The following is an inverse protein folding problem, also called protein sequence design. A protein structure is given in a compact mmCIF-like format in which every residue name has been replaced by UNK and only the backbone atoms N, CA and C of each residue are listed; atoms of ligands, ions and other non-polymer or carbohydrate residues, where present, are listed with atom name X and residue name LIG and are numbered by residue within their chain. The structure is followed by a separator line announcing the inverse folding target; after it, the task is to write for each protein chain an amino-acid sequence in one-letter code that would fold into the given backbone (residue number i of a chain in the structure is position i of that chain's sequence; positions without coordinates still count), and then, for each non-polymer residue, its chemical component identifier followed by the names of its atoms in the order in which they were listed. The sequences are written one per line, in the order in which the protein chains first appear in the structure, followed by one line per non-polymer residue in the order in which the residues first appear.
data_IF_683335457038
#
_entry.id   IF_683335457038
#
_cell.length_a   1.000
_cell.length_b   1.000
_cell.length_c   1.000
_cell.angle_alpha   90.00
_cell.angle_beta   90.00
_cell.angle_gamma   90.00
#
_symmetry.space_group_name_H-M   'P 1'
#
loop_
_entity.id
_entity.type
_entity.pdbx_description
1 polymer ?
#
# COMPACT_ATOMS: atom_id res chain seq x y z
N UNK A 1 -52.64 -37.08 -2.49
CA UNK A 1 -53.63 -36.29 -2.83
C UNK A 1 -53.22 -35.06 -2.94
N UNK A 2 -53.03 -34.27 -3.59
CA UNK A 2 -52.81 -34.13 -5.13
C UNK A 2 -52.44 -33.04 -5.78
N UNK A 3 -51.37 -33.34 -6.52
CA UNK A 3 -51.34 -32.29 -7.77
C UNK A 3 -52.18 -31.12 -7.97
N UNK A 4 -51.69 -30.11 -8.38
CA UNK A 4 -52.18 -29.26 -9.54
C UNK A 4 -51.36 -28.39 -10.11
N UNK A 5 -50.87 -28.57 -11.47
CA UNK A 5 -50.52 -28.07 -12.41
C UNK A 5 -51.07 -26.79 -12.61
N UNK A 6 -50.29 -25.47 -12.83
CA UNK A 6 -51.03 -24.57 -13.08
C UNK A 6 -50.03 -23.60 -14.47
N UNK A 7 -49.58 -24.03 -15.49
CA UNK A 7 -50.17 -23.37 -17.05
C UNK A 7 -48.97 -22.38 -17.35
N UNK A 8 -48.78 -22.39 -18.30
CA UNK A 8 -48.00 -20.72 -19.35
C UNK A 8 -48.91 -20.21 -19.76
N UNK A 9 -48.87 -18.71 -19.87
CA UNK A 9 -49.25 -17.90 -21.05
C UNK A 9 -49.52 -16.55 -20.15
N UNK A 10 -48.83 -15.78 -20.64
CA UNK A 10 -48.82 -14.25 -20.32
C UNK A 10 -47.71 -13.31 -20.49
N UNK A 11 -47.72 -13.63 -22.22
CA UNK A 11 -46.57 -12.33 -23.04
C UNK A 11 -47.73 -11.54 -23.03
N UNK A 12 -47.12 -10.23 -22.46
CA UNK A 12 -48.15 -8.81 -23.55
C UNK A 12 -47.31 -7.70 -22.76
N UNK A 13 -46.06 -6.96 -23.30
CA UNK A 13 -46.02 -5.70 -23.58
C UNK A 13 -45.71 -4.63 -22.11
N UNK A 14 -44.46 -4.42 -22.00
CA UNK A 14 -43.87 -2.85 -21.51
C UNK A 14 -43.41 -2.50 -21.76
N UNK A 15 -43.32 -1.04 -22.84
CA UNK A 15 -42.09 0.16 -23.66
C UNK A 15 -41.19 0.29 -23.11
N UNK A 16 -40.17 -0.44 -23.94
CA UNK A 16 -38.97 0.55 -23.77
C UNK A 16 -38.68 1.75 -23.35
N UNK A 17 -38.03 2.16 -22.34
CA UNK A 17 -37.40 2.84 -21.60
C UNK A 17 -35.93 3.08 -21.92
N UNK A 18 -35.40 4.04 -23.04
CA UNK A 18 -34.51 4.23 -23.42
C UNK A 18 -33.53 4.81 -22.69
N UNK A 19 -33.34 4.34 -21.59
CA UNK A 19 -31.93 4.79 -20.65
C UNK A 19 -30.93 4.86 -21.51
N UNK A 20 -30.30 5.87 -21.20
CA UNK A 20 -29.06 6.76 -22.05
C UNK A 20 -27.91 5.92 -21.11
N UNK A 21 -27.30 4.50 -21.40
CA UNK A 21 -26.33 4.04 -20.65
C UNK A 21 -25.39 4.48 -21.58
N UNK A 22 -24.68 5.88 -20.48
CA UNK A 22 -23.22 5.90 -20.82
C UNK A 22 -22.33 5.37 -21.07
N UNK A 23 -21.75 4.64 -22.37
CA UNK A 23 -20.78 3.70 -22.32
C UNK A 23 -19.55 4.57 -21.91
N UNK A 24 -19.67 4.20 -20.48
CA UNK A 24 -18.25 3.80 -20.33
C UNK A 24 -17.26 3.10 -20.78
N UNK A 25 -16.05 4.21 -22.12
CA UNK A 25 -15.61 3.84 -23.01
C UNK A 25 -14.25 2.87 -22.15
N UNK A 26 -14.31 1.14 -21.96
CA UNK A 26 -13.37 0.78 -21.60
C UNK A 26 -12.51 0.99 -22.34
N UNK A 27 -10.78 1.37 -22.02
CA UNK A 27 -10.09 1.72 -22.84
C UNK A 27 -10.15 0.17 -23.35
N UNK A 28 -9.51 0.25 -24.77
CA UNK A 28 -8.63 -0.61 -25.31
C UNK A 28 -7.83 -1.68 -25.01
N UNK A 29 -7.78 -3.28 -24.52
CA UNK A 29 -6.93 -3.91 -23.61
C UNK A 29 -5.41 -3.03 -24.20
N UNK A 30 -5.51 -2.43 -25.42
CA UNK A 30 -3.94 -1.99 -25.75
C UNK A 30 -4.10 -0.53 -26.14
N UNK A 31 -4.64 0.30 -25.33
CA UNK A 31 -4.70 1.83 -24.93
C UNK A 31 -3.11 2.39 -24.81
N UNK A 32 -2.59 2.97 -24.83
CA UNK A 32 -1.37 4.16 -24.00
C UNK A 32 -2.02 4.08 -22.97
N UNK A 33 -2.04 4.40 -21.68
CA UNK A 33 -1.81 4.63 -20.17
C UNK A 33 -0.51 5.88 -20.32
N UNK A 34 -1.50 7.46 -19.97
CA UNK A 34 -1.12 8.48 -20.26
C UNK A 34 -0.34 9.25 -18.61
N UNK A 35 0.48 9.03 -18.25
CA UNK A 35 0.81 8.86 -16.56
C UNK A 35 1.38 10.20 -16.42
N UNK A 36 1.12 10.86 -15.42
CA UNK A 36 1.87 12.19 -14.51
C UNK A 36 2.26 11.32 -13.48
N UNK A 37 3.34 12.09 -12.56
CA UNK A 37 4.40 12.33 -11.85
C UNK A 37 3.85 13.62 -10.28
N UNK A 38 3.40 13.23 -9.43
CA UNK A 38 3.05 14.42 -8.68
C UNK A 38 3.96 14.26 -7.33
N UNK A 39 5.53 14.85 -7.26
CA UNK A 39 6.45 14.40 -6.43
C UNK A 39 7.69 13.26 -7.14
N UNK A 40 8.87 13.69 -7.09
CA UNK A 40 10.02 12.83 -7.93
C UNK A 40 10.82 13.04 -7.28
N UNK A 41 10.93 13.37 -5.62
CA UNK A 41 12.13 12.98 -4.62
C UNK A 41 12.49 12.01 -4.59
N UNK A 42 13.10 11.20 -4.00
CA UNK A 42 14.05 10.02 -3.77
C UNK A 42 13.04 8.84 -4.21
N UNK A 43 11.39 8.67 -3.51
CA UNK A 43 10.52 7.49 -3.89
C UNK A 43 9.95 7.87 -4.94
N UNK A 44 9.61 8.85 -5.00
CA UNK A 44 8.82 9.26 -6.98
C UNK A 44 10.32 8.94 -7.95
N UNK A 45 10.90 9.06 -8.14
CA UNK A 45 12.16 9.26 -8.90
C UNK A 45 12.26 7.87 -9.24
N UNK A 46 12.63 6.74 -7.71
CA UNK A 46 12.42 5.19 -7.99
C UNK A 46 10.69 4.86 -8.56
N UNK A 47 9.94 5.21 -8.64
CA UNK A 47 8.95 5.04 -8.71
C UNK A 47 9.08 4.93 -10.52
N UNK A 48 9.43 6.21 -11.48
CA UNK A 48 9.31 6.51 -12.17
C UNK A 48 10.41 5.57 -12.82
N UNK A 49 11.13 5.54 -12.24
CA UNK A 49 12.42 4.38 -13.37
C UNK A 49 11.94 3.04 -13.06
N UNK A 50 11.10 2.05 -12.27
CA UNK A 50 10.42 1.14 -12.59
C UNK A 50 9.11 1.14 -13.42
N UNK A 51 8.32 2.66 -13.64
CA UNK A 51 7.42 2.69 -14.57
C UNK A 51 8.16 2.69 -15.93
N UNK A 52 9.30 3.48 -16.25
CA UNK A 52 9.55 3.61 -17.78
C UNK A 52 9.59 2.40 -18.29
N UNK A 53 10.19 1.21 -17.65
CA UNK A 53 9.97 -0.26 -18.20
C UNK A 53 8.66 -1.01 -18.14
N UNK A 54 7.42 -0.54 -17.92
CA UNK A 54 6.48 -0.97 -18.23
C UNK A 54 6.11 -0.74 -19.82
N UNK A 55 5.37 -1.40 -20.18
CA UNK A 55 4.89 -1.77 -21.71
C UNK A 55 3.57 -0.72 -21.47
N UNK A 56 3.31 0.14 -23.11
CA UNK A 56 1.91 0.56 -23.17
C UNK A 56 1.61 2.06 -22.49
N UNK A 57 3.06 2.75 -21.62
CA UNK A 57 2.63 4.05 -21.37
C UNK A 57 2.91 4.95 -21.82
N UNK A 58 2.55 6.40 -21.40
CA UNK A 58 3.42 7.69 -21.69
C UNK A 58 3.63 8.25 -20.39
N UNK A 59 4.66 8.61 -20.11
CA UNK A 59 5.06 9.88 -19.19
C UNK A 59 4.52 11.48 -19.84
N UNK A 60 3.79 11.61 -19.32
CA UNK A 60 3.38 13.36 -19.90
C UNK A 60 3.60 14.32 -19.36
N UNK A 61 3.54 14.35 -18.24
CA UNK A 61 3.99 15.59 -16.99
C UNK A 61 4.05 15.29 -15.75
N UNK A 62 5.59 15.88 -15.13
CA UNK A 62 5.85 15.87 -14.00
C UNK A 62 5.87 17.15 -13.07
N UNK A 63 5.47 16.74 -11.47
CA UNK A 63 5.13 17.61 -11.01
C UNK A 63 6.05 17.69 -9.78
N UNK A 64 7.18 18.60 -9.92
CA UNK A 64 7.83 18.98 -8.70
C UNK A 64 7.70 20.40 -7.86
N UNK A 65 8.22 20.51 -6.48
CA UNK A 65 8.31 22.21 -6.84
C UNK A 65 9.89 22.02 -6.32
N UNK A 66 10.23 21.13 -6.88
CA UNK A 66 11.76 21.35 -6.88
C UNK A 66 12.20 21.45 -8.06
N UNK A 67 12.72 22.51 -8.84
CA UNK A 67 12.82 22.43 -10.40
C UNK A 67 14.20 21.37 -10.81
N UNK A 68 15.08 21.11 -10.04
CA UNK A 68 15.97 20.37 -10.65
C UNK A 68 16.20 18.59 -10.13
N UNK A 69 15.45 18.32 -9.03
CA UNK A 69 14.34 16.98 -9.13
C UNK A 69 13.55 16.81 -10.27
N UNK A 70 12.44 18.21 -11.07
CA UNK A 70 11.90 17.79 -11.85
C UNK A 70 12.19 17.63 -13.18
N UNK A 71 13.56 18.62 -13.16
CA UNK A 71 14.45 18.54 -14.79
C UNK A 71 15.13 17.16 -14.54
N UNK A 72 15.99 16.61 -13.49
CA UNK A 72 16.05 15.37 -13.60
C UNK A 72 15.51 14.27 -13.87
N UNK A 73 13.98 13.76 -13.37
CA UNK A 73 12.77 13.40 -13.99
C UNK A 73 12.72 13.40 -15.53
N UNK A 74 11.98 14.78 -15.67
CA UNK A 74 11.94 14.61 -17.54
C UNK A 74 13.33 14.23 -18.02
N UNK A 75 14.64 14.27 -17.99
CA UNK A 75 15.73 13.66 -18.72
C UNK A 75 15.69 12.16 -18.49
N UNK A 76 15.19 11.80 -17.28
CA UNK A 76 15.85 10.51 -16.99
C UNK A 76 14.37 9.64 -18.14
N UNK A 77 12.91 10.16 -18.10
CA UNK A 77 11.69 9.67 -18.86
C UNK A 77 11.65 10.05 -20.87
N UNK A 78 13.21 11.32 -20.68
CA UNK A 78 13.02 11.22 -22.12
C UNK A 78 14.36 10.83 -22.80
N UNK A 79 15.23 9.97 -22.20
CA UNK A 79 16.14 9.14 -22.43
C UNK A 79 15.57 7.30 -22.61
N UNK A 80 14.50 7.45 -22.11
CA UNK A 80 13.49 6.33 -22.58
C UNK A 80 12.40 6.61 -23.75
N UNK A 81 12.25 7.89 -24.64
CA UNK A 81 11.85 8.35 -25.34
C UNK A 81 9.85 8.83 -24.97
N UNK A 82 9.78 9.32 -23.66
CA UNK A 82 8.64 9.95 -23.52
C UNK A 82 9.02 11.21 -23.46
N UNK A 83 8.12 12.05 -23.36
CA UNK A 83 8.22 13.75 -23.33
C UNK A 83 7.19 14.57 -22.81
N UNK A 84 7.65 14.42 -20.91
CA UNK A 84 6.83 14.49 -20.10
C UNK A 84 7.21 16.46 -19.74
N UNK A 85 6.02 17.22 -19.96
CA UNK A 85 5.83 18.75 -19.56
C UNK A 85 6.19 18.66 -17.91
N UNK A 86 7.05 19.55 -17.36
CA UNK A 86 7.61 19.85 -16.00
C UNK A 86 6.01 20.94 -15.79
N UNK A 87 5.12 20.58 -14.47
CA UNK A 87 3.83 21.91 -13.93
C UNK A 87 4.34 21.49 -12.51
N UNK A 88 4.64 22.76 -12.05
CA UNK A 88 4.77 23.38 -10.70
C UNK A 88 3.75 23.34 -9.66
N UNK A 89 2.45 23.25 -10.25
CA UNK A 89 1.40 23.54 -9.64
C UNK A 89 0.45 22.02 -10.18
N UNK A 90 0.12 20.86 -9.01
CA UNK A 90 -0.69 19.97 -9.12
C UNK A 90 -2.48 19.65 -9.69
N UNK A 91 -2.95 21.00 -9.51
CA UNK A 91 -3.83 21.07 -9.54
C UNK A 91 -4.19 21.47 -11.08
N UNK A 92 -3.31 22.24 -11.57
CA UNK A 92 -3.05 22.46 -13.21
C UNK A 92 -2.83 21.36 -14.04
N UNK A 93 -1.61 20.39 -13.12
CA UNK A 93 -1.96 19.06 -13.81
C UNK A 93 -3.15 18.05 -13.93
N UNK A 94 -3.87 18.36 -12.87
CA UNK A 94 -5.07 17.40 -12.57
C UNK A 94 -6.38 18.25 -13.64
N UNK A 95 -6.38 18.92 -13.91
CA UNK A 95 -7.12 19.91 -15.14
C UNK A 95 -7.00 19.21 -16.17
N UNK A 96 -6.15 18.63 -16.82
CA UNK A 96 -5.39 18.34 -17.83
C UNK A 96 -6.25 16.81 -18.19
N UNK A 97 -6.64 16.72 -19.47
CA UNK A 97 -7.61 15.85 -19.83
C UNK A 97 -6.64 14.75 -20.63
N UNK A 98 -5.85 15.02 -20.81
CA UNK A 98 -4.87 14.14 -21.45
C UNK A 98 -3.47 13.33 -20.54
N UNK A 99 -4.03 13.23 -19.38
CA UNK A 99 -3.88 12.33 -18.46
C UNK A 99 -4.66 11.47 -17.59
N UNK A 100 -4.21 10.13 -17.92
CA UNK A 100 -5.31 8.99 -17.43
C UNK A 100 -5.40 8.53 -15.99
N UNK A 101 -4.09 8.55 -15.36
CA UNK A 101 -3.47 8.30 -14.37
C UNK A 101 -2.30 9.54 -13.51
N UNK A 102 -2.34 9.25 -12.19
CA UNK A 102 -1.33 9.68 -11.20
C UNK A 102 -0.62 9.45 -10.36
N UNK A 103 0.80 9.59 -10.59
CA UNK A 103 1.74 8.47 -9.04
C UNK A 103 1.66 10.20 -8.29
N UNK A 104 1.12 9.51 -6.93
CA UNK A 104 1.58 10.32 -5.99
C UNK A 104 2.68 10.26 -5.16
N UNK A 105 3.73 10.72 -4.96
CA UNK A 105 5.07 10.21 -3.82
C UNK A 105 5.71 11.52 -3.21
N UNK A 106 4.44 12.10 -3.30
CA UNK A 106 4.96 13.58 -2.05
C UNK A 106 5.35 13.07 -0.52
N UNK A 107 5.83 13.97 0.61
CA UNK A 107 5.62 13.68 1.80
C UNK A 107 4.19 13.48 2.21
N UNK A 108 3.85 12.72 3.45
CA UNK A 108 2.71 11.97 3.77
C UNK A 108 1.68 13.28 4.23
N UNK A 109 1.87 14.33 4.72
CA UNK A 109 1.31 15.29 4.99
C UNK A 109 0.33 15.92 3.41
N UNK A 110 0.86 15.93 2.58
CA UNK A 110 -0.07 15.65 1.35
C UNK A 110 -0.68 14.57 0.89
N UNK A 111 -0.45 13.89 1.09
CA UNK A 111 -1.52 12.39 0.62
C UNK A 111 -2.64 12.43 0.43
N UNK A 112 -3.65 13.09 1.43
CA UNK A 112 -4.90 12.95 1.36
C UNK A 112 -5.50 14.08 0.72
N UNK A 113 -4.54 15.50 0.65
CA UNK A 113 -5.29 16.31 0.09
C UNK A 113 -5.41 15.98 -1.58
N UNK A 114 -3.90 15.82 -2.19
CA UNK A 114 -3.70 15.56 -3.54
C UNK A 114 -4.27 14.35 -4.31
N UNK A 115 -4.76 12.69 -3.30
CA UNK A 115 -5.62 11.90 -4.13
C UNK A 115 -6.78 12.16 -3.79
N UNK A 116 -7.14 12.84 -2.81
CA UNK A 116 -8.88 13.39 -3.32
C UNK A 116 -9.09 14.03 -4.31
N UNK A 117 -8.30 14.76 -5.04
CA UNK A 117 -8.45 16.10 -5.77
C UNK A 117 -8.52 15.19 -7.15
N UNK A 118 -7.34 14.00 -6.89
CA UNK A 118 -7.41 13.56 -8.55
C UNK A 118 -8.29 12.21 -8.51
N UNK A 119 -8.84 11.70 -7.84
CA UNK A 119 -10.05 10.90 -7.63
C UNK A 119 -11.10 11.89 -7.95
N UNK A 120 -11.90 12.73 -7.22
CA UNK A 120 -12.68 13.58 -8.05
C UNK A 120 -12.83 13.84 -9.26
N UNK A 121 -11.63 14.32 -10.08
CA UNK A 121 -11.46 14.79 -11.13
C UNK A 121 -10.80 13.29 -11.99
N UNK A 122 -11.70 11.97 -11.54
CA UNK A 122 -11.20 10.88 -11.89
C UNK A 122 -10.45 10.42 -12.64
N UNK A 123 -9.17 10.73 -12.54
CA UNK A 123 -8.17 10.08 -12.50
C UNK A 123 -7.99 8.29 -11.75
N UNK A 124 -7.12 8.00 -12.49
CA UNK A 124 -6.65 6.62 -11.73
C UNK A 124 -5.23 7.41 -11.14
N UNK A 125 -5.22 6.62 -9.83
CA UNK A 125 -4.50 6.92 -8.77
C UNK A 125 -3.57 5.85 -8.10
N UNK A 126 -2.21 6.26 -8.01
CA UNK A 126 -1.04 5.36 -7.45
C UNK A 126 -0.57 6.23 -6.09
N UNK A 127 -1.07 5.81 -5.00
CA UNK A 127 -0.80 6.87 -3.58
C UNK A 127 0.02 6.16 -2.92
N UNK A 128 1.38 6.20 -2.84
CA UNK A 128 2.06 6.41 -1.92
C UNK A 128 1.72 6.23 -0.58
N UNK A 129 2.58 4.70 0.36
CA UNK A 129 1.71 4.88 1.29
C UNK A 129 2.60 5.64 2.39
N UNK A 130 2.18 6.12 3.77
CA UNK A 130 0.67 5.49 4.20
C UNK A 130 -0.73 6.68 3.48
N UNK A 131 -1.17 5.75 3.77
CA UNK A 131 -3.04 6.64 2.86
C UNK A 131 -3.10 7.62 3.36
N UNK A 132 -2.61 8.35 4.80
CA UNK A 132 -3.18 9.78 5.44
C UNK A 132 -2.17 9.17 6.98
N UNK A 133 -2.15 10.44 7.74
CA UNK A 133 -1.80 10.97 9.15
C UNK A 133 -3.04 10.78 10.07
N UNK A 134 -4.14 10.81 9.59
CA UNK A 134 -5.45 10.65 10.44
C UNK A 134 -6.39 9.44 10.28
N UNK A 135 -7.43 9.06 11.23
CA UNK A 135 -7.99 8.39 10.41
C UNK A 135 -8.98 8.63 9.32
N UNK A 136 -9.00 10.54 10.29
CA UNK A 136 -10.07 11.11 8.75
C UNK A 136 -9.69 11.35 7.86
N UNK A 137 -8.22 11.78 7.94
CA UNK A 137 -7.81 12.17 5.95
C UNK A 137 -7.66 10.27 5.30
N UNK A 138 -7.66 9.05 6.11
CA UNK A 138 -7.83 8.05 5.74
C UNK A 138 -9.32 7.82 5.22
N UNK A 139 -10.34 7.72 6.04
CA UNK A 139 -11.64 7.92 5.73
C UNK A 139 -11.99 9.00 4.62
N UNK A 140 -11.34 10.04 4.80
CA UNK A 140 -11.54 11.09 2.76
C UNK A 140 -11.04 10.32 1.91
N UNK A 141 -10.11 9.93 1.95
CA UNK A 141 -9.28 9.18 0.50
C UNK A 141 -10.14 7.99 0.08
N UNK A 142 -10.83 7.40 1.18
CA UNK A 142 -11.24 5.42 0.65
C UNK A 142 -12.67 6.55 0.42
N UNK A 143 -13.49 7.26 0.76
CA UNK A 143 -14.92 7.72 0.11
C UNK A 143 -14.54 8.52 -1.12
N UNK A 144 -13.39 9.15 -1.06
CA UNK A 144 -13.34 10.02 -2.85
C UNK A 144 -13.11 8.46 -3.65
N UNK A 145 -12.01 7.73 -3.67
CA UNK A 145 -12.01 6.03 -4.06
C UNK A 145 -13.32 4.83 -4.22
N UNK A 146 -14.22 5.40 -3.14
CA UNK A 146 -15.57 5.04 -3.36
C UNK A 146 -16.55 6.01 -4.47
N UNK A 147 -16.79 6.77 -4.79
CA UNK A 147 -16.94 8.07 -5.49
C UNK A 147 -16.28 7.93 -7.35
N UNK A 148 -15.14 7.65 -7.14
CA UNK A 148 -14.04 7.73 -7.86
C UNK A 148 -14.44 6.75 -9.45
N UNK A 149 -14.10 7.70 -10.54
CA UNK A 149 -14.49 6.94 -11.80
C UNK A 149 -13.08 5.73 -11.99
N UNK A 150 -12.03 6.52 -11.76
CA UNK A 150 -10.96 6.29 -11.63
C UNK A 150 -10.20 5.17 -10.38
N UNK A 151 -9.44 4.31 -10.27
CA UNK A 151 -8.87 3.62 -9.30
C UNK A 151 -8.13 4.05 -8.46
N UNK A 152 -7.80 3.65 -7.25
CA UNK A 152 -6.83 3.73 -5.94
C UNK A 152 -6.38 2.62 -5.95
N UNK A 153 -4.78 2.72 -5.68
CA UNK A 153 -3.98 1.49 -5.49
C UNK A 153 -2.93 2.58 -5.14
N UNK A 154 -3.00 1.36 -3.55
CA UNK A 154 -1.85 2.25 -2.40
C UNK A 154 -0.35 1.55 -2.73
N UNK A 155 0.60 2.04 -2.35
CA UNK A 155 1.83 1.96 -2.53
C UNK A 155 2.73 0.48 -1.44
N UNK A 156 1.46 -0.14 -1.29
CA UNK A 156 2.04 -0.88 -0.64
C UNK A 156 2.95 -2.65 -1.74
N UNK A 157 3.95 -2.33 -2.03
CA UNK A 157 4.43 -2.84 -3.26
C UNK A 157 5.09 -4.14 -2.53
N UNK A 158 5.03 -4.01 -1.20
CA UNK A 158 5.64 -5.98 -0.81
C UNK A 158 4.71 -6.56 -0.78
N UNK A 159 3.25 -6.23 -1.32
CA UNK A 159 1.95 -7.61 -1.85
C UNK A 159 2.01 -8.44 -2.94
N UNK A 160 3.17 -7.31 -3.56
CA UNK A 160 3.32 -7.60 -5.55
C UNK A 160 4.98 -8.48 -5.45
N UNK A 161 5.63 -8.68 -4.28
CA UNK A 161 6.76 -9.38 -4.32
C UNK A 161 6.70 -10.67 -4.55
N UNK A 162 7.64 -11.31 -5.51
CA UNK A 162 7.08 -12.87 -5.70
C UNK A 162 6.96 -13.77 -4.64
N UNK A 163 7.77 -13.69 -3.65
CA UNK A 163 7.95 -14.69 -2.53
C UNK A 163 6.89 -14.04 -1.28
N UNK A 164 6.64 -13.00 -1.08
CA UNK A 164 5.62 -12.53 -0.51
C UNK A 164 3.94 -13.36 -1.11
N UNK A 165 3.93 -12.66 -2.43
CA UNK A 165 2.67 -13.19 -2.80
C UNK A 165 2.13 -14.29 -2.92
N UNK A 166 3.53 -15.25 -3.23
CA UNK A 166 3.46 -16.75 -3.37
C UNK A 166 3.18 -17.28 -1.58
N UNK A 167 3.97 -16.84 -1.03
CA UNK A 167 3.44 -17.63 0.32
C UNK A 167 2.29 -17.07 1.29
N UNK A 168 1.56 -15.82 0.65
CA UNK A 168 0.13 -15.73 0.65
C UNK A 168 -1.19 -16.29 0.18
N UNK A 169 -0.75 -16.29 -0.75
CA UNK A 169 -1.26 -17.60 -1.65
C UNK A 169 -1.48 -18.81 -1.06
N UNK A 170 -0.23 -19.60 -0.43
CA UNK A 170 0.24 -20.60 -0.02
C UNK A 170 -0.58 -20.76 1.47
N UNK A 171 -0.73 -19.49 2.39
CA UNK A 171 -1.37 -19.41 3.53
C UNK A 171 -2.93 -19.46 3.43
N UNK A 172 -3.05 -18.91 2.30
CA UNK A 172 -4.75 -18.92 1.87
C UNK A 172 -5.44 -20.41 1.30
N UNK A 173 -4.53 -20.82 0.71
CA UNK A 173 -5.18 -22.26 0.80
C UNK A 173 -4.89 -23.27 2.01
N UNK A 174 -4.38 -22.73 3.38
CA UNK A 174 -4.67 -23.67 4.39
C UNK A 174 -2.92 -23.99 4.12
N UNK A 175 -1.89 -24.05 3.40
CA UNK A 175 -0.91 -24.33 3.62
C UNK A 175 -0.13 -24.60 5.45
N UNK A 176 -0.58 -23.79 5.55
CA UNK A 176 0.62 -23.95 7.06
C UNK A 176 -1.30 -24.13 8.59
N UNK A 177 -2.31 -24.26 7.83
CA UNK A 177 -3.14 -24.51 8.81
C UNK A 177 -3.86 -22.94 9.14
N UNK A 178 -4.12 -23.26 10.67
CA UNK A 178 -5.23 -21.86 10.79
C UNK A 178 -4.28 -21.07 11.17
N UNK A 179 -3.97 -19.74 11.27
CA UNK A 179 -3.30 -18.84 11.76
C UNK A 179 -2.94 -18.88 12.91
N UNK A 180 -1.52 -18.72 13.57
CA UNK A 180 -1.73 -18.62 15.44
C UNK A 180 -1.08 -17.69 16.03
N UNK A 181 0.13 -17.12 14.94
CA UNK A 181 1.05 -16.45 15.70
C UNK A 181 1.50 -15.39 14.11
N UNK A 182 1.88 -13.77 14.36
CA UNK A 182 2.23 -13.31 13.33
C UNK A 182 3.29 -12.66 14.22
N UNK A 183 5.16 -12.89 13.35
CA UNK A 183 5.92 -12.15 13.99
C UNK A 183 6.57 -11.12 12.72
N UNK A 184 6.69 -10.19 13.13
CA UNK A 184 8.05 -8.85 12.39
C UNK A 184 8.73 -7.76 12.82
N UNK A 185 9.49 -7.61 12.31
CA UNK A 185 10.25 -6.35 12.82
C UNK A 185 11.00 -5.70 11.67
N UNK A 186 11.59 -4.29 12.15
CA UNK A 186 12.58 -3.75 10.91
C UNK A 186 13.46 -3.16 11.85
N UNK A 187 14.58 -3.81 12.18
CA UNK A 187 16.03 -3.52 12.51
C UNK A 187 17.06 -3.41 11.52
N UNK A 188 17.68 -2.28 12.17
CA UNK A 188 18.34 -0.87 11.08
C UNK A 188 19.67 -0.70 12.02
N UNK A 189 20.53 -0.25 11.13
CA UNK A 189 21.92 0.13 12.28
C UNK A 189 22.24 1.61 11.64
N UNK A 190 21.19 2.68 11.13
CA UNK A 190 20.96 3.66 11.48
C UNK A 190 19.76 5.12 10.79
N UNK A 191 19.43 6.06 11.19
CA UNK A 191 18.42 6.81 10.52
C UNK A 191 18.35 7.06 9.10
N UNK A 192 17.26 6.98 8.40
CA UNK A 192 17.00 7.61 7.13
C UNK A 192 17.73 9.14 7.00
N UNK A 193 18.68 9.52 7.12
CA UNK A 193 19.31 10.89 7.21
C UNK A 193 18.60 11.87 5.86
N UNK A 194 18.53 11.40 5.16
CA UNK A 194 18.31 12.13 3.87
C UNK A 194 16.93 12.46 3.36
N UNK A 195 16.04 12.55 4.05
CA UNK A 195 14.75 12.80 4.60
C UNK A 195 14.32 13.91 5.19
N UNK A 196 14.26 15.05 5.46
CA UNK A 196 14.04 15.65 6.87
C UNK A 196 12.88 15.60 7.36
N UNK A 197 11.38 15.90 6.73
CA UNK A 197 10.12 15.90 6.97
C UNK A 197 10.19 14.71 7.48
N UNK A 198 10.93 13.71 7.53
CA UNK A 198 10.57 11.84 8.13
C UNK A 198 10.83 11.88 9.96
N UNK A 199 11.41 13.20 10.41
CA UNK A 199 12.31 13.53 11.48
C UNK A 199 10.78 14.21 12.29
N UNK A 200 10.22 14.70 11.69
CA UNK A 200 8.86 15.15 12.12
C UNK A 200 7.34 14.61 12.17
N UNK A 201 6.73 14.10 13.24
CA UNK A 201 5.62 13.49 13.40
C UNK A 201 4.66 13.50 13.01
N UNK A 202 4.69 14.89 13.16
CA UNK A 202 3.47 15.55 12.72
C UNK A 202 3.28 15.12 10.98
N UNK A 203 4.45 15.25 10.50
CA UNK A 203 4.33 14.92 9.14
C UNK A 203 4.63 14.11 8.73
N UNK A 204 5.03 12.91 9.38
CA UNK A 204 5.37 12.08 9.17
C UNK A 204 4.48 10.84 9.52
N UNK A 205 3.58 10.93 10.06
CA UNK A 205 2.61 9.98 11.36
C UNK A 205 3.69 9.22 12.51
N UNK A 206 5.33 9.63 12.19
CA UNK A 206 6.07 8.40 12.82
C UNK A 206 6.82 7.71 12.20
N UNK A 207 7.91 6.97 12.41
CA UNK A 207 8.41 5.72 11.77
C UNK A 207 7.41 4.71 11.90
N UNK A 208 6.66 4.44 12.47
CA UNK A 208 5.50 3.38 12.52
C UNK A 208 4.58 3.16 11.65
N UNK A 209 4.02 4.87 11.26
CA UNK A 209 3.22 4.64 10.33
C UNK A 209 3.99 4.92 8.95
N UNK A 210 4.64 5.78 8.98
CA UNK A 210 5.98 6.32 7.61
C UNK A 210 6.10 4.90 7.24
N UNK A 211 7.28 3.99 7.81
CA UNK A 211 7.72 2.92 7.57
C UNK A 211 7.40 1.38 8.10
N UNK A 212 6.83 1.17 8.85
CA UNK A 212 6.67 0.44 9.81
C UNK A 212 5.20 -0.58 8.82
N UNK A 213 4.44 0.36 8.22
CA UNK A 213 3.54 -0.07 7.91
C UNK A 213 3.71 -1.40 6.87
N UNK A 214 4.59 -0.59 6.09
CA UNK A 214 5.06 -2.12 5.14
C UNK A 214 4.81 -3.70 5.73
N UNK A 215 5.68 -3.79 6.87
CA UNK A 215 5.29 -4.99 7.51
C UNK A 215 3.88 -5.45 8.16
N UNK A 216 3.05 -4.03 8.70
CA UNK A 216 2.30 -4.23 9.10
C UNK A 216 1.00 -4.48 8.04
N UNK A 217 1.20 -4.26 7.19
CA UNK A 217 0.28 -4.43 6.10
C UNK A 217 0.63 -5.86 5.46
N UNK A 218 1.28 -6.38 5.73
CA UNK A 218 1.51 -7.80 5.51
C UNK A 218 0.97 -8.96 6.60
N UNK A 219 0.92 -8.62 7.49
CA UNK A 219 0.77 -9.08 8.50
C UNK A 219 -0.98 -9.06 9.41
N UNK A 220 -1.35 -8.28 8.62
CA UNK A 220 -3.02 -7.28 8.35
C UNK A 220 -3.67 -8.74 7.22
N UNK A 221 -3.24 -8.57 5.84
CA UNK A 221 -2.94 -9.31 5.18
C UNK A 221 -3.05 -10.75 5.37
N UNK A 222 -2.03 -11.39 5.79
CA UNK A 222 -1.90 -12.91 6.72
C UNK A 222 -2.90 -13.08 7.55
N UNK A 223 -3.43 -12.24 8.24
CA UNK A 223 -4.38 -12.38 9.55
C UNK A 223 -5.74 -12.45 8.68
N UNK A 224 -6.39 -11.96 7.60
CA UNK A 224 -7.38 -11.46 6.84
C UNK A 224 -8.62 -10.17 7.16
N UNK A 225 -7.47 -10.17 8.59
CA UNK A 225 -8.81 -8.98 9.23
C UNK A 225 -7.70 -7.89 9.79
N UNK A 226 -8.90 -6.97 10.54
CA UNK A 226 -7.92 -6.23 11.53
C UNK A 226 -7.35 -6.45 12.70
N UNK A 227 -6.70 -5.96 13.53
CA UNK A 227 -6.74 -5.96 14.88
C UNK A 227 -7.99 -5.71 15.71
N UNK A 228 -8.19 -6.38 16.75
CA UNK A 228 -9.36 -5.67 17.94
C UNK A 228 -8.63 -4.48 18.93
N UNK A 229 -7.37 -4.59 18.88
CA UNK A 229 -6.49 -3.67 20.00
C UNK A 229 -5.29 -4.19 19.86
N UNK A 230 -4.23 -2.69 20.50
CA UNK A 230 -2.79 -3.12 20.27
C UNK A 230 -2.77 -2.20 22.00
N UNK A 231 -0.93 -2.71 22.07
CA UNK A 231 -0.18 -1.95 23.03
C UNK A 231 1.20 -1.80 22.71
N UNK A 232 1.79 -0.99 23.24
CA UNK A 232 2.97 -0.22 22.45
C UNK A 232 3.76 0.32 23.59
N UNK A 233 5.49 0.62 23.33
CA UNK A 233 5.75 1.41 24.21
C UNK A 233 7.17 1.43 23.27
N UNK A 234 7.69 2.67 23.24
CA UNK A 234 8.74 3.43 22.56
C UNK A 234 9.52 4.56 22.31
N UNK A 235 10.20 5.21 22.30
CA UNK A 235 10.91 6.19 22.64
C UNK A 235 11.97 6.37 22.18
N UNK A 236 12.77 7.57 22.35
CA UNK A 236 14.20 7.92 21.67
C UNK A 236 14.99 7.78 22.57
N UNK A 237 16.17 6.31 22.55
CA UNK A 237 17.02 6.35 23.52
C UNK A 237 18.40 6.74 23.27
N UNK A 238 18.77 6.23 21.85
CA UNK A 238 20.29 6.87 21.23
C UNK A 238 20.01 8.35 20.35
N UNK A 239 19.63 8.18 19.78
CA UNK A 239 19.53 9.67 18.45
C UNK A 239 18.61 10.47 19.30
N UNK A 240 19.08 11.40 20.46
CA UNK A 240 18.66 12.20 21.77
C UNK A 240 18.08 13.67 20.86
N UNK A 241 19.05 13.61 19.68
CA UNK A 241 18.70 15.46 19.13
C UNK A 241 19.38 15.20 17.84
N UNK A 242 19.31 13.55 17.33
CA UNK A 242 19.56 13.71 15.71
C UNK A 242 18.68 13.64 14.68
N UNK A 243 18.16 14.29 13.65
CA UNK A 243 18.69 15.38 13.37
C UNK A 243 17.66 16.70 14.57
N UNK A 244 18.39 17.74 15.28
CA UNK A 244 17.98 18.53 16.04
C UNK A 244 16.58 18.63 15.70
N UNK A 245 15.77 18.94 16.53
CA UNK A 245 14.23 19.12 16.87
C UNK A 245 13.24 17.83 15.95
N UNK A 246 14.23 16.46 16.48
CA UNK A 246 13.24 15.36 15.97
C UNK A 246 12.53 14.97 17.03
N UNK A 247 10.94 14.66 16.16
CA UNK A 247 9.87 14.18 17.38
C UNK A 247 9.49 12.42 17.36
N UNK A 248 10.47 12.19 16.13
CA UNK A 248 9.80 10.29 15.78
C UNK A 248 10.67 9.57 16.47
N UNK A 249 9.89 8.63 16.91
CA UNK A 249 11.09 7.55 17.90
C UNK A 249 11.98 6.76 17.16
N UNK A 250 13.32 6.31 17.58
CA UNK A 250 14.30 5.41 17.07
C UNK A 250 14.29 3.95 17.72
N UNK A 251 13.14 3.64 18.54
CA UNK A 251 12.98 2.41 19.10
C UNK A 251 11.70 2.22 19.60
N UNK A 252 10.44 1.04 19.00
CA UNK A 252 9.29 0.70 19.90
C UNK A 252 9.08 -0.57 19.45
N UNK A 253 8.04 -1.24 20.48
CA UNK A 253 7.59 -2.28 20.11
C UNK A 253 6.02 -2.16 20.26
N UNK A 254 5.41 -3.19 19.46
CA UNK A 254 4.34 -3.11 19.70
C UNK A 254 3.42 -4.43 19.46
N UNK A 255 2.57 -4.96 20.19
CA UNK A 255 1.74 -6.07 20.76
C UNK A 255 0.20 -5.79 19.75
N UNK A 256 0.03 -6.22 18.93
CA UNK A 256 -1.32 -6.32 18.31
C UNK A 256 -2.43 -7.64 18.66
N UNK A 257 -3.96 -7.72 18.98
CA UNK A 257 -4.59 -8.53 19.49
C UNK A 257 -5.62 -8.57 18.31
N UNK A 258 -5.75 -9.79 17.33
CA UNK A 258 -6.61 -10.01 16.22
C UNK A 258 -8.02 -10.69 16.69
N UNK A 259 -9.28 -11.11 16.22
CA UNK A 259 -9.90 -11.88 16.26
C UNK A 259 -9.35 -13.80 16.36
N UNK A 260 -9.70 -13.81 17.06
CA UNK A 260 -9.25 -15.98 17.21
C UNK A 260 -7.97 -16.10 17.97
N UNK A 261 -8.07 -15.30 18.89
CA UNK A 261 -6.73 -15.22 19.84
C UNK A 261 -4.89 -15.49 19.15
N UNK A 262 -4.96 -14.72 17.66
CA UNK A 262 -4.28 -14.56 17.10
C UNK A 262 -3.53 -13.10 17.39
N UNK A 263 -2.12 -13.39 17.65
CA UNK A 263 -1.29 -12.06 18.36
C UNK A 263 -0.31 -12.07 17.09
N UNK A 264 0.24 -10.64 17.03
CA UNK A 264 1.10 -10.23 15.99
C UNK A 264 2.51 -9.08 16.74
N UNK A 265 3.39 -9.82 16.77
CA UNK A 265 4.71 -8.78 17.86
C UNK A 265 5.61 -7.57 16.56
N UNK A 266 5.55 -6.69 16.91
CA UNK A 266 6.34 -5.97 16.12
C UNK A 266 7.39 -5.32 16.63
N UNK A 267 8.61 -5.12 16.29
CA UNK A 267 9.56 -3.98 16.96
C UNK A 267 9.86 -3.31 15.50
N UNK A 268 10.89 -2.21 15.86
CA UNK A 268 11.25 -1.61 15.32
C UNK A 268 12.59 -0.80 15.84
N UNK A 269 13.51 -0.58 15.46
CA UNK A 269 14.86 0.01 16.20
C UNK A 269 15.77 0.39 14.86
N UNK A 270 16.35 1.49 15.31
CA UNK A 270 17.58 2.18 14.47
C UNK A 270 18.81 1.97 14.46
N UNK A 271 19.18 1.34 15.89
CA UNK A 271 20.70 1.17 15.70
C UNK A 271 20.83 -0.47 16.64
N UNK A 272 20.57 -1.15 15.83
CA UNK A 272 20.50 -2.39 15.56
C UNK A 272 22.05 -2.85 14.82
N UNK A 273 23.02 -3.64 15.43
CA UNK A 273 24.53 -3.74 15.19
C UNK A 273 24.30 -4.71 13.63
N UNK A 274 24.73 -4.10 12.58
CA UNK A 274 25.19 -4.83 11.07
C UNK A 274 24.70 -6.29 11.22
N UNK A 275 25.06 -7.04 11.76
CA UNK A 275 25.21 -8.49 11.95
C UNK A 275 23.93 -8.88 12.45
N UNK A 276 23.67 -8.19 13.41
CA UNK A 276 21.83 -8.54 13.38
C UNK A 276 20.74 -7.85 12.92
N UNK A 277 21.24 -6.56 12.69
CA UNK A 277 20.06 -6.00 11.84
C UNK A 277 19.58 -6.88 10.48
N UNK A 278 18.33 -6.26 10.22
CA UNK A 278 17.39 -7.12 9.34
C UNK A 278 15.47 -6.71 9.09
N UNK A 279 14.96 -7.46 8.70
CA UNK A 279 13.79 -7.70 8.33
C UNK A 279 13.20 -9.15 8.56
N UNK A 280 12.12 -9.20 9.26
CA UNK A 280 11.21 -9.97 9.75
C UNK A 280 9.66 -10.03 9.48
N UNK A 281 9.57 -11.34 8.73
CA UNK A 281 8.18 -11.51 8.14
C UNK A 281 7.89 -13.20 8.32
N UNK A 282 7.22 -13.27 9.47
CA UNK A 282 6.85 -14.46 9.74
C UNK A 282 5.47 -14.84 10.08
N UNK A 283 4.49 -15.87 9.54
CA UNK A 283 3.74 -16.53 9.82
C UNK A 283 3.40 -17.83 10.44
N UNK A 284 3.07 -17.84 11.57
CA UNK A 284 2.85 -19.32 12.83
C UNK A 284 1.06 -19.71 12.36
N UNK A 285 1.26 -21.20 11.89
CA UNK A 285 0.04 -21.73 11.82
C UNK A 285 0.00 -23.27 12.69
N UNK A 286 -1.20 -23.20 12.38
CA UNK A 286 -1.07 -24.91 13.27
C UNK A 286 -0.47 -26.07 12.81
N UNK A 287 0.12 -25.83 10.91
CA UNK A 287 0.83 -26.84 10.63
C UNK A 287 1.84 -26.79 10.67
N UNK A 288 2.58 -25.86 10.97
CA UNK A 288 4.00 -24.99 10.64
C UNK A 288 4.01 -23.61 10.60
N UNK A 289 5.07 -23.02 10.04
CA UNK A 289 5.46 -21.39 10.10
C UNK A 289 5.88 -21.22 8.51
N UNK A 290 6.15 -20.26 8.19
CA UNK A 290 6.49 -19.72 6.48
C UNK A 290 7.14 -18.09 7.00
N UNK A 291 8.22 -18.12 6.49
CA UNK A 291 8.87 -16.26 5.88
C UNK A 291 8.71 -16.15 5.07
N UNK A 292 8.17 -15.18 4.95
CA UNK A 292 7.28 -14.23 3.61
C UNK A 292 8.06 -13.92 2.41
N UNK A 293 9.45 -13.41 3.31
CA UNK A 293 10.62 -12.69 2.41
C UNK A 293 11.33 -13.67 1.68
N UNK A 294 11.38 -14.80 2.40
CA UNK A 294 11.85 -16.22 1.14
C UNK A 294 11.12 -17.01 0.81
N UNK A 295 10.12 -17.22 1.33
CA UNK A 295 9.21 -18.38 0.89
C UNK A 295 9.01 -19.83 1.65
N UNK A 296 10.15 -19.68 2.26
CA UNK A 296 10.50 -21.34 2.96
C UNK A 296 9.04 -21.38 3.84
N UNK A 297 8.35 -22.42 4.01
CA UNK A 297 8.15 -23.40 4.98
C UNK A 297 8.62 -24.38 5.61
N UNK A 298 8.19 -24.31 7.00
CA UNK A 298 8.90 -25.62 7.56
C UNK A 298 7.65 -26.03 8.53
N UNK A 299 7.28 -27.20 8.52
CA UNK A 299 6.26 -28.44 9.05
C UNK A 299 6.20 -28.28 10.52
N UNK A 300 5.20 -28.07 11.40
CA UNK A 300 5.45 -28.02 12.59
C UNK A 300 6.62 -28.58 13.82
N UNK A 301 6.23 -30.44 13.01
CA UNK A 301 6.61 -31.52 13.83
C UNK A 301 7.65 -32.05 13.43
N UNK A 302 7.85 -31.82 11.73
CA UNK A 302 9.10 -32.49 10.95
C UNK A 302 10.35 -31.64 11.27
N UNK A 303 11.30 -31.97 11.41
CA UNK A 303 12.42 -30.91 11.84
C UNK A 303 13.64 -30.42 10.78
N UNK A 304 13.22 -31.18 9.85
CA UNK A 304 14.29 -31.21 8.41
C UNK A 304 14.07 -31.13 7.31
N UNK A 305 12.47 -30.84 7.06
CA UNK A 305 12.39 -30.76 5.64
C UNK A 305 11.79 -28.90 5.49
N UNK A 306 12.80 -28.45 5.19
CA UNK A 306 12.20 -27.02 4.47
C UNK A 306 11.70 -27.06 3.39
N UNK A 307 11.07 -26.57 2.87
CA UNK A 307 10.15 -26.58 1.82
C UNK A 307 10.66 -25.07 1.42
N UNK A 308 10.74 -24.86 -0.09
CA UNK A 308 10.57 -23.86 -0.73
C UNK A 308 9.82 -23.44 -1.51
N UNK A 309 8.86 -22.52 -1.51
CA UNK A 309 7.80 -22.63 -2.47
C UNK A 309 8.05 -22.12 -4.12
N UNK A 310 7.31 -22.40 -5.07
CA UNK A 310 7.40 -22.24 -6.48
C UNK A 310 7.15 -20.69 -6.45
N UNK A 311 7.91 -20.02 -7.08
CA UNK A 311 7.50 -18.39 -6.77
C UNK A 311 7.70 -17.81 -8.39
N UNK A 312 6.58 -17.75 -8.85
CA UNK A 312 6.21 -17.53 -10.19
C UNK A 312 6.94 -15.96 -10.21
N UNK A 313 7.55 -15.50 -11.62
CA UNK A 313 8.28 -14.19 -11.19
C UNK A 313 9.58 -14.19 -10.59
N UNK A 314 10.23 -15.47 -10.00
CA UNK A 314 11.24 -14.93 -8.60
C UNK A 314 12.51 -13.86 -8.96
N UNK A 315 12.85 -13.40 -10.86
CA UNK A 315 13.57 -12.71 -11.21
C UNK A 315 13.25 -11.12 -10.91
N UNK A 316 11.55 -11.00 -10.55
CA UNK A 316 11.46 -9.55 -10.71
C UNK A 316 10.88 -9.09 -9.68
N UNK A 317 11.13 -7.62 -9.23
CA UNK A 317 10.94 -6.67 -8.09
C UNK A 317 9.46 -6.35 -8.08
N UNK A 318 8.80 -6.91 -6.72
CA UNK A 318 8.07 -5.80 -6.33
C UNK A 318 7.64 -4.92 -6.92
N UNK A 319 8.53 -3.91 -6.70
CA UNK A 319 8.41 -2.45 -7.11
C UNK A 319 7.73 -2.43 -8.57
N UNK A 320 8.45 -3.24 -9.55
CA UNK A 320 8.09 -2.82 -10.75
C UNK A 320 7.06 -3.91 -11.25
N UNK A 321 6.39 -5.12 -10.20
CA UNK A 321 5.76 -5.76 -10.37
C UNK A 321 3.89 -4.68 -9.85
N UNK A 322 4.20 -3.75 -8.61
CA UNK A 322 3.32 -3.39 -8.32
C UNK A 322 2.91 -2.14 -9.20
N UNK A 323 4.02 -1.23 -9.77
CA UNK A 323 3.53 -0.02 -10.99
C UNK A 323 3.01 -0.40 -11.61
N UNK A 324 3.80 -1.76 -12.28
CA UNK A 324 3.42 -2.58 -13.68
C UNK A 324 1.64 -3.38 -13.27
N UNK A 325 0.68 -3.59 -12.26
CA UNK A 325 -0.04 -4.26 -11.52
C UNK A 325 -1.12 -2.72 -11.51
N UNK A 326 -0.55 -1.52 -11.24
CA UNK A 326 -1.49 -0.31 -11.15
C UNK A 326 -1.92 -0.13 -12.75
N UNK A 327 -1.31 -0.01 -13.83
CA UNK A 327 -1.11 0.32 -14.93
C UNK A 327 -2.14 -1.11 -15.72
N UNK A 328 -2.02 -2.53 -15.40
CA UNK A 328 -3.10 -2.85 -16.17
C UNK A 328 -4.63 -2.63 -15.37
N UNK A 329 -4.58 -2.63 -14.01
CA UNK A 329 -5.58 -2.37 -13.45
C UNK A 329 -6.47 -1.07 -13.92
N UNK A 330 -5.88 0.26 -14.49
CA UNK A 330 -6.14 1.38 -14.64
C UNK A 330 -6.81 1.02 -16.51
N UNK A 331 -6.18 0.36 -17.14
CA UNK A 331 -6.41 0.41 -18.52
C UNK A 331 -7.85 -0.93 -18.03
N UNK A 332 -7.77 -1.78 -17.10
CA UNK A 332 -8.76 -3.01 -17.13
C UNK A 332 -9.80 -2.54 -16.19
N UNK A 333 -9.85 -0.83 -15.36
CA UNK A 333 -10.62 -0.76 -14.55
C UNK A 333 -10.96 -1.74 -13.47
N UNK A 334 -9.86 -2.73 -13.41
CA UNK A 334 -10.31 -3.39 -12.04
C UNK A 334 -9.50 -3.45 -10.47
N UNK A 335 -9.89 -3.94 -10.00
CA UNK A 335 -9.74 -3.55 -8.37
C UNK A 335 -8.22 -3.91 -8.15
N UNK A 336 -7.58 -2.87 -7.39
CA UNK A 336 -6.34 -3.46 -7.37
C UNK A 336 -6.15 -4.28 -5.91
N UNK A 337 -5.08 -5.29 -5.71
CA UNK A 337 -4.68 -5.65 -4.59
C UNK A 337 -4.50 -4.97 -3.32
N UNK A 338 -3.67 -3.63 -3.64
CA UNK A 338 -4.02 -3.08 -2.62
C UNK A 338 -4.76 -1.82 -3.16
N UNK A 339 -6.01 -1.93 -3.00
CA UNK A 339 -7.37 -0.88 -2.84
C UNK A 339 -7.46 -0.08 -1.64
N UNK A 340 -7.88 0.37 -1.59
CA UNK A 340 -8.57 1.62 -0.70
C UNK A 340 -8.76 0.69 0.66
N UNK A 341 -9.34 0.05 1.00
CA UNK A 341 -9.74 -0.71 1.98
C UNK A 341 -8.98 -1.08 2.95
N UNK A 342 -7.80 -2.34 1.90
CA UNK A 342 -6.58 -2.56 2.49
C UNK A 342 -5.62 -1.44 2.96
N UNK A 343 -5.75 -0.65 1.94
CA UNK A 343 -4.75 0.46 2.18
C UNK A 343 -5.34 1.21 3.98
N UNK A 344 -6.51 1.43 4.20
CA UNK A 344 -6.70 2.11 5.20
C UNK A 344 -6.92 1.15 6.30
N UNK A 345 -7.26 -0.32 6.44
CA UNK A 345 -6.82 -1.15 7.42
C UNK A 345 -5.10 -0.87 7.65
N UNK A 346 -4.63 -1.26 6.90
CA UNK A 346 -3.10 -1.60 7.05
C UNK A 346 -2.27 0.15 7.68
N UNK A 347 -2.87 1.20 7.47
CA UNK A 347 -2.84 2.33 7.58
C UNK A 347 -3.30 2.92 9.16
N UNK A 348 -4.55 2.54 9.40
CA UNK A 348 -5.03 2.19 10.57
C UNK A 348 -4.71 1.58 11.72
N UNK A 349 -4.17 0.19 11.44
CA UNK A 349 -3.62 -0.50 12.66
C UNK A 349 -1.89 0.35 12.79
N UNK A 350 -1.42 0.73 11.72
CA UNK A 350 0.03 0.94 12.04
C UNK A 350 -0.14 2.47 13.14
N UNK A 351 -1.56 3.59 12.78
CA UNK A 351 -1.84 4.30 14.02
C UNK A 351 -2.31 4.26 15.24
N UNK A 352 -2.88 2.91 15.35
CA UNK A 352 -3.45 2.31 16.51
C UNK A 352 -2.11 2.01 17.52
N UNK A 353 -1.20 1.26 16.76
CA UNK A 353 -0.09 1.18 17.43
C UNK A 353 0.94 2.46 17.90
N UNK A 354 0.73 3.28 17.02
CA UNK A 354 1.07 4.78 17.16
C UNK A 354 0.85 5.29 18.73
N UNK A 355 -0.80 5.03 18.40
CA UNK A 355 -1.83 5.77 19.55
C UNK A 355 -1.80 5.05 20.97
N UNK A 356 -0.79 3.65 20.95
CA UNK A 356 -0.73 3.30 22.03
C UNK A 356 0.78 3.32 22.47
N UNK A 357 1.19 3.40 21.83
CA UNK A 357 2.66 4.03 22.30
C UNK A 357 2.68 5.36 23.29
N UNK A 358 1.99 6.28 22.48
CA UNK A 358 2.17 7.74 23.06
C UNK A 358 1.12 8.09 24.19
N UNK A 359 -0.20 6.85 23.89
CA UNK A 359 -0.77 7.33 25.09
C UNK A 359 -0.79 6.05 26.56
N UNK A 360 0.28 5.58 25.99
CA UNK A 360 0.77 4.44 27.21
C UNK A 360 -0.41 3.42 27.55
N UNK A 361 -1.59 3.05 27.04
CA UNK A 361 -2.26 2.39 27.28
C UNK A 361 -3.08 1.72 26.19
N UNK A 362 -3.73 0.30 26.11
CA UNK A 362 -4.08 -0.37 25.27
C UNK A 362 -5.70 0.58 24.48
N UNK A 363 -5.32 0.66 23.18
CA UNK A 363 -5.92 1.51 22.48
C UNK A 363 -7.32 0.54 21.82
N UNK A 364 -8.02 0.28 21.11
CA UNK A 364 -8.86 -0.40 20.58
C UNK A 364 -9.15 -0.14 19.39
N UNK A 365 -9.66 -0.70 17.57
CA UNK A 365 -9.75 -0.53 17.11
C UNK A 365 -10.76 0.53 16.59
N UNK A 366 -12.32 0.77 17.10
CA UNK A 366 -13.08 1.34 16.93
C UNK A 366 -12.77 3.06 17.30
N UNK A 367 -11.44 3.11 18.39
CA UNK A 367 -11.11 4.45 18.67
C UNK A 367 -10.02 4.97 17.13
N UNK A 368 -9.81 4.24 16.05
CA UNK A 368 -8.78 4.48 15.12
C UNK A 368 -9.81 4.63 13.96
N UNK A 369 -11.14 3.61 13.85
CA UNK A 369 -12.21 3.44 12.80
C UNK A 369 -13.07 4.67 13.24
N UNK A 370 -12.80 5.36 12.97
CA UNK A 370 -13.72 7.21 13.27
C UNK A 370 -14.10 7.61 11.82
#
# INVERSE_FOLDING_TARGET
MSNEDISRRGFLGVPAALGSAALLSAQSPNSTVRVAFIGVGNRGSYLLKQMLDVPGISVVAICDLDPERAKAAVDLASAKGHKPETITEYRKLLDRKDIDAVVIATPVDFHKEMAVAALEVGKNVYLEKPMGLTPQECRMVSNAAASAKGILQLGFQLRHDPNRAASMEFIKKGGIGDVLFLQGYRHTNDLPRNTPWYFDRVRSGDNIVEQACHIIDLMVWAAGTHPLRAFGSGGINLFKNEPAGRTTMDNYVVLYEFPNNVRFEFSHIYFDPPGFSGIKERVYGSKGAIDLATGIFMERIETKNERKLEVPNADQRGDYLSVKAFIDNARGHKTPLNNADSGRISTLTAMMGRKSIYERRVVTWDEVDV
#
